data_IF_966603918198
#
_entry.id   IF_966603918198
#
_cell.length_a   1.000
_cell.length_b   1.000
_cell.length_c   1.000
_cell.angle_alpha   90.00
_cell.angle_beta   90.00
_cell.angle_gamma   90.00
#
_symmetry.space_group_name_H-M   'P 1'
#
loop_
_entity.id
_entity.type
_entity.pdbx_description
1 polymer ?
#
# COMPACT_ATOMS: atom_id res chain seq x y z
N UNK A 1 -28.53 -6.86 -35.96
CA UNK A 1 -28.97 -7.80 -35.59
C UNK A 1 -29.28 -7.93 -33.85
N UNK A 2 -29.92 -8.51 -33.39
CA UNK A 2 -30.22 -8.31 -31.80
C UNK A 2 -29.32 -9.35 -31.03
N UNK A 3 -28.51 -8.84 -30.18
CA UNK A 3 -28.31 -10.10 -28.78
C UNK A 3 -29.09 -9.64 -27.34
N UNK A 4 -29.29 -10.84 -26.92
CA UNK A 4 -30.63 -11.06 -25.95
C UNK A 4 -29.49 -11.79 -24.54
N UNK A 5 -29.92 -11.13 -23.66
CA UNK A 5 -29.52 -11.36 -22.64
C UNK A 5 -30.50 -12.00 -20.94
N UNK A 6 -30.82 -12.86 -20.80
CA UNK A 6 -32.04 -13.52 -20.34
C UNK A 6 -31.60 -13.97 -18.84
N UNK A 7 -32.30 -13.61 -17.83
CA UNK A 7 -31.51 -13.88 -16.56
C UNK A 7 -33.01 -14.80 -16.37
N UNK A 8 -32.31 -15.93 -15.22
CA UNK A 8 -33.58 -17.16 -15.05
C UNK A 8 -33.55 -17.18 -13.44
N UNK A 9 -34.45 -18.16 -12.64
CA UNK A 9 -34.17 -18.26 -11.70
C UNK A 9 -33.36 -19.63 -11.94
N UNK A 10 -32.42 -20.18 -11.07
CA UNK A 10 -31.51 -21.50 -11.50
C UNK A 10 -32.41 -22.72 -10.48
N UNK A 11 -33.49 -22.16 -9.82
CA UNK A 11 -34.32 -23.36 -9.15
C UNK A 11 -35.34 -23.65 -10.30
N UNK A 12 -36.05 -22.88 -11.09
CA UNK A 12 -36.70 -23.46 -12.39
C UNK A 12 -36.31 -22.19 -13.09
N UNK A 13 -35.98 -23.00 -14.03
CA UNK A 13 -35.21 -21.93 -15.34
C UNK A 13 -36.68 -21.48 -16.13
N UNK A 14 -37.73 -21.98 -15.90
CA UNK A 14 -38.81 -21.42 -16.55
C UNK A 14 -39.11 -19.83 -16.27
N UNK A 15 -38.91 -20.06 -15.18
CA UNK A 15 -39.31 -18.30 -14.77
C UNK A 15 -37.88 -17.30 -14.93
N UNK A 16 -38.40 -16.49 -15.95
CA UNK A 16 -37.47 -15.28 -16.23
C UNK A 16 -37.84 -14.15 -15.33
N UNK A 17 -36.39 -13.80 -14.64
CA UNK A 17 -36.73 -12.65 -13.67
C UNK A 17 -36.50 -11.47 -14.52
N UNK A 18 -35.68 -11.34 -15.97
CA UNK A 18 -35.94 -10.02 -16.84
C UNK A 18 -34.73 -10.48 -17.80
N UNK A 19 -34.65 -9.10 -18.77
CA UNK A 19 -34.26 -10.08 -20.45
C UNK A 19 -33.69 -8.35 -20.39
N UNK A 20 -32.17 -8.37 -21.47
CA UNK A 20 -31.74 -7.28 -21.80
C UNK A 20 -31.76 -7.45 -23.17
N UNK A 21 -32.32 -6.81 -23.62
CA UNK A 21 -31.80 -6.40 -25.44
C UNK A 21 -30.68 -5.20 -26.04
N UNK A 22 -30.11 -5.97 -26.59
CA UNK A 22 -28.95 -4.86 -27.33
C UNK A 22 -28.99 -4.58 -28.96
N UNK A 23 -29.39 -3.68 -29.19
CA UNK A 23 -29.92 -3.57 -30.97
C UNK A 23 -28.49 -2.64 -31.54
N UNK A 24 -28.03 -2.89 -32.36
CA UNK A 24 -26.70 -2.26 -33.34
C UNK A 24 -25.23 -1.87 -32.63
N UNK A 25 -25.49 -2.79 -31.56
CA UNK A 25 -23.93 -3.08 -30.48
C UNK A 25 -23.65 -4.68 -31.28
N UNK A 26 -22.57 -4.60 -31.84
CA UNK A 26 -22.08 -5.44 -32.38
C UNK A 26 -21.65 -7.23 -31.17
N UNK A 27 -21.19 -6.78 -30.08
CA UNK A 27 -20.91 -7.70 -29.07
C UNK A 27 -21.27 -7.31 -27.67
N UNK A 28 -21.68 -8.08 -26.65
CA UNK A 28 -22.26 -7.81 -25.44
C UNK A 28 -21.57 -8.21 -24.33
N UNK A 29 -21.21 -7.41 -23.25
CA UNK A 29 -20.32 -8.35 -21.75
C UNK A 29 -21.52 -8.57 -20.75
N UNK A 30 -21.16 -10.26 -20.30
CA UNK A 30 -22.04 -10.95 -19.78
C UNK A 30 -21.03 -11.64 -18.08
N UNK A 31 -21.79 -11.93 -17.54
CA UNK A 31 -21.30 -13.10 -16.49
C UNK A 31 -20.90 -14.30 -16.81
N UNK A 32 -19.63 -14.44 -16.58
CA UNK A 32 -19.20 -16.10 -17.45
C UNK A 32 -18.35 -16.95 -16.49
N UNK A 33 -19.35 -17.86 -15.60
CA UNK A 33 -18.85 -19.03 -14.72
C UNK A 33 -17.86 -19.48 -15.03
N UNK A 34 -18.00 -20.22 -16.32
CA UNK A 34 -17.43 -21.37 -16.84
C UNK A 34 -15.75 -21.03 -17.14
N UNK A 35 -15.55 -19.20 -17.94
CA UNK A 35 -14.43 -18.67 -18.57
C UNK A 35 -13.46 -18.62 -16.96
N UNK A 36 -14.07 -18.36 -16.03
CA UNK A 36 -13.08 -18.08 -15.07
C UNK A 36 -12.85 -19.51 -13.71
N UNK A 37 -14.09 -20.37 -13.65
CA UNK A 37 -13.99 -21.10 -12.82
C UNK A 37 -13.66 -20.92 -11.31
N UNK A 38 -14.66 -20.05 -10.84
CA UNK A 38 -14.80 -19.36 -10.15
C UNK A 38 -16.44 -18.97 -9.52
N UNK A 39 -16.79 -18.88 -8.46
CA UNK A 39 -18.30 -18.50 -8.09
C UNK A 39 -18.18 -16.66 -8.35
N UNK A 40 -19.27 -16.57 -8.88
CA UNK A 40 -19.73 -15.15 -9.54
C UNK A 40 -21.14 -14.36 -9.16
N UNK A 41 -20.90 -13.57 -8.39
CA UNK A 41 -22.22 -12.82 -8.20
C UNK A 41 -21.95 -11.22 -8.60
N UNK A 42 -23.10 -11.06 -9.38
CA UNK A 42 -23.70 -9.89 -9.60
C UNK A 42 -24.96 -9.28 -8.82
N UNK A 43 -25.32 -7.77 -9.35
CA UNK A 43 -25.93 -7.00 -8.71
C UNK A 43 -27.25 -6.42 -9.52
N UNK A 44 -27.82 -6.64 -9.69
CA UNK A 44 -29.35 -6.40 -10.45
C UNK A 44 -30.64 -6.31 -9.57
N UNK A 45 -31.16 -5.59 -9.76
CA UNK A 45 -32.90 -5.33 -9.36
C UNK A 45 -33.92 -5.94 -9.73
N UNK A 46 -34.67 -7.05 -9.90
CA UNK A 46 -35.28 -7.68 -10.84
C UNK A 46 -36.86 -7.28 -10.49
N UNK A 47 -37.81 -7.14 -10.88
CA UNK A 47 -39.28 -6.53 -10.40
C UNK A 47 -39.94 -7.91 -9.76
N UNK A 48 -40.15 -7.51 -8.52
CA UNK A 48 -41.14 -8.98 -7.84
C UNK A 48 -40.02 -9.03 -6.74
N UNK A 49 -38.99 -8.54 -6.67
CA UNK A 49 -37.60 -9.50 -5.66
C UNK A 49 -37.46 -8.00 -4.77
N UNK A 50 -36.59 -8.71 -3.76
CA UNK A 50 -36.16 -7.81 -2.79
C UNK A 50 -34.90 -7.48 -3.03
N UNK A 51 -34.37 -8.69 -3.29
CA UNK A 51 -33.12 -8.85 -3.40
C UNK A 51 -32.00 -8.14 -4.23
N UNK A 52 -30.77 -7.79 -3.83
CA UNK A 52 -30.25 -7.16 -5.19
C UNK A 52 -29.42 -8.11 -5.75
N UNK A 53 -28.67 -9.18 -5.45
CA UNK A 53 -27.47 -9.80 -4.95
C UNK A 53 -27.53 -11.29 -5.52
N UNK A 54 -27.06 -11.44 -6.42
CA UNK A 54 -27.44 -13.21 -6.97
C UNK A 54 -26.39 -14.05 -7.46
N UNK A 55 -26.14 -14.92 -6.70
CA UNK A 55 -25.30 -15.92 -7.45
C UNK A 55 -25.11 -16.01 -8.97
N UNK A 56 -24.56 -16.20 -9.34
CA UNK A 56 -24.65 -16.43 -11.07
C UNK A 56 -24.25 -18.36 -11.01
N UNK A 57 -24.95 -19.03 -11.42
CA UNK A 57 -24.81 -20.66 -11.15
C UNK A 57 -24.34 -21.03 -12.67
N UNK A 58 -24.97 -20.95 -13.11
CA UNK A 58 -24.48 -21.09 -14.80
C UNK A 58 -25.05 -19.93 -16.08
N UNK A 59 -24.04 -20.09 -17.00
CA UNK A 59 -24.06 -19.25 -18.18
C UNK A 59 -24.52 -20.18 -19.81
N UNK A 60 -25.14 -20.11 -20.42
CA UNK A 60 -25.40 -21.28 -21.54
C UNK A 60 -25.82 -19.86 -22.34
N UNK A 61 -25.44 -20.88 -24.03
CA UNK A 61 -25.01 -19.95 -25.27
C UNK A 61 -26.24 -20.58 -26.05
N UNK A 62 -27.89 -20.71 -26.31
CA UNK A 62 -28.18 -21.24 -27.03
C UNK A 62 -28.39 -21.16 -28.68
N UNK A 63 -28.11 -20.03 -28.71
CA UNK A 63 -27.74 -19.51 -30.22
C UNK A 63 -26.36 -18.40 -30.22
N UNK A 64 -26.03 -17.61 -31.35
CA UNK A 64 -25.12 -16.70 -31.41
C UNK A 64 -25.96 -15.01 -30.73
N UNK A 65 -27.05 -15.47 -31.19
CA UNK A 65 -27.51 -13.92 -30.63
C UNK A 65 -28.15 -14.05 -28.97
N UNK A 66 -28.21 -15.30 -28.21
CA UNK A 66 -28.57 -15.48 -26.77
C UNK A 66 -27.70 -15.98 -25.99
N UNK A 67 -28.21 -15.23 -25.00
CA UNK A 67 -27.21 -15.87 -23.57
C UNK A 67 -28.66 -16.13 -22.28
N UNK A 68 -28.90 -17.03 -21.99
CA UNK A 68 -28.64 -17.72 -20.80
C UNK A 68 -28.07 -17.52 -19.53
N UNK A 69 -28.75 -16.77 -18.18
CA UNK A 69 -28.01 -16.24 -17.25
C UNK A 69 -28.64 -17.21 -15.84
N UNK A 70 -28.15 -18.49 -15.31
CA UNK A 70 -29.40 -19.05 -14.28
C UNK A 70 -28.53 -18.44 -13.07
N UNK A 71 -29.85 -17.74 -12.27
CA UNK A 71 -29.66 -16.89 -11.44
C UNK A 71 -30.19 -17.49 -9.62
N UNK A 72 -29.28 -17.99 -8.85
CA UNK A 72 -29.85 -17.89 -7.20
C UNK A 72 -29.70 -16.92 -6.53
N UNK A 73 -31.09 -16.54 -5.51
CA UNK A 73 -30.55 -15.41 -4.70
C UNK A 73 -29.27 -15.93 -3.54
N UNK A 74 -28.76 -14.85 -3.60
CA UNK A 74 -27.17 -14.92 -2.57
C UNK A 74 -28.16 -14.92 -1.02
N UNK A 75 -28.16 -16.16 -0.10
CA UNK A 75 -28.46 -16.39 0.47
C UNK A 75 -28.23 -15.48 1.88
N UNK A 76 -28.65 -14.13 2.19
CA UNK A 76 -28.41 -13.64 3.21
C UNK A 76 -29.58 -13.11 3.98
N UNK A 77 -29.95 -14.03 5.26
CA UNK A 77 -30.84 -13.91 5.82
C UNK A 77 -30.50 -12.56 6.97
N UNK A 78 -29.24 -11.51 6.87
CA UNK A 78 -28.58 -10.57 7.25
C UNK A 78 -28.92 -9.22 6.04
N UNK A 79 -29.59 -8.58 7.13
CA UNK A 79 -29.40 -7.19 5.39
C UNK A 79 -27.56 -6.99 5.25
N UNK A 80 -27.76 -6.56 4.48
CA UNK A 80 -26.13 -5.77 4.21
C UNK A 80 -26.03 -4.44 4.71
N UNK A 81 -25.03 -4.00 5.20
CA UNK A 81 -25.14 -2.79 5.82
C UNK A 81 -24.02 -2.19 5.21
N UNK A 82 -23.60 -1.22 3.96
CA UNK A 82 -22.69 -0.50 3.68
C UNK A 82 -21.63 0.63 4.49
N UNK A 83 -20.56 1.02 4.71
CA UNK A 83 -19.88 1.51 5.24
C UNK A 83 -20.77 2.96 4.69
N UNK A 84 -21.24 3.56 3.71
CA UNK A 84 -21.63 4.61 3.44
C UNK A 84 -22.81 5.06 3.91
N UNK A 85 -24.27 3.70 4.29
CA UNK A 85 -25.14 3.79 5.22
C UNK A 85 -24.40 4.59 6.37
N UNK A 86 -23.46 3.87 6.99
CA UNK A 86 -23.29 3.79 8.40
C UNK A 86 -22.79 5.07 9.05
N UNK A 87 -21.90 5.99 7.98
CA UNK A 87 -21.13 6.75 7.58
C UNK A 87 -22.07 8.20 7.27
N UNK A 88 -23.03 7.63 6.88
CA UNK A 88 -24.47 8.70 6.82
C UNK A 88 -25.13 8.90 8.17
N UNK A 89 -24.85 7.85 8.95
CA UNK A 89 -25.88 7.77 10.40
C UNK A 89 -25.04 8.52 11.40
N UNK A 90 -23.29 7.91 11.23
CA UNK A 90 -22.65 8.17 12.45
C UNK A 90 -21.28 8.52 11.20
N UNK A 91 -20.84 9.93 11.30
CA UNK A 91 -19.90 9.91 10.84
C UNK A 91 -18.09 9.65 11.34
N UNK A 92 -18.31 9.60 12.74
CA UNK A 92 -17.24 9.19 13.46
C UNK A 92 -16.95 7.50 13.40
N UNK A 93 -18.05 7.18 12.19
CA UNK A 93 -17.03 5.68 12.00
C UNK A 93 -16.18 5.96 11.60
N UNK A 94 -15.69 6.70 10.28
CA UNK A 94 -14.30 6.77 9.59
C UNK A 94 -13.19 6.73 10.53
N UNK A 95 -13.27 7.14 12.17
CA UNK A 95 -12.27 7.18 12.82
C UNK A 95 -11.66 6.05 13.65
N UNK A 96 -13.00 4.89 13.19
CA UNK A 96 -12.91 3.43 14.32
C UNK A 96 -11.79 2.86 12.59
N UNK A 97 -12.31 3.17 11.70
CA UNK A 97 -10.97 2.33 10.41
C UNK A 97 -9.93 2.81 10.33
N UNK A 98 -9.37 2.10 11.36
CA UNK A 98 -7.36 2.50 11.55
C UNK A 98 -6.98 1.67 10.29
N UNK A 99 -5.70 1.97 10.59
CA UNK A 99 -4.43 1.37 10.08
C UNK A 99 -4.94 -0.34 10.60
N UNK A 100 -4.68 -1.34 10.09
CA UNK A 100 -5.43 -2.67 11.01
C UNK A 100 -6.53 -3.11 10.90
N UNK A 101 -7.38 -2.31 10.67
CA UNK A 101 -8.84 -2.68 10.48
C UNK A 101 -9.00 -3.40 9.32
N UNK A 102 -10.04 -4.25 9.36
CA UNK A 102 -10.62 -5.96 8.84
C UNK A 102 -11.76 -5.40 8.24
N UNK A 103 -12.12 -5.37 7.20
CA UNK A 103 -13.28 -5.22 6.33
C UNK A 103 -13.51 -6.12 4.98
N UNK A 104 -15.15 -6.24 4.62
CA UNK A 104 -15.13 -6.82 3.79
C UNK A 104 -15.50 -5.84 2.67
N UNK A 105 -14.51 -6.36 1.39
CA UNK A 105 -14.21 -5.39 0.54
C UNK A 105 -15.27 -5.79 -1.26
N UNK A 106 -16.16 -5.26 -1.55
CA UNK A 106 -16.76 -5.72 -2.85
C UNK A 106 -15.85 -5.59 -3.96
N UNK A 107 -15.06 -5.99 -4.89
CA UNK A 107 -14.73 -5.79 -5.94
C UNK A 107 -14.98 -5.92 -7.23
N UNK A 108 -16.52 -6.42 -7.43
CA UNK A 108 -17.15 -6.73 -8.41
C UNK A 108 -16.60 -8.04 -9.37
N UNK A 109 -16.58 -8.49 -11.02
CA UNK A 109 -16.18 -9.56 -11.58
C UNK A 109 -16.26 -9.20 -12.83
N UNK A 110 -15.10 -10.33 -13.13
CA UNK A 110 -14.81 -9.90 -14.07
C UNK A 110 -15.89 -10.28 -15.65
N UNK A 111 -15.80 -9.71 -17.02
CA UNK A 111 -16.54 -10.20 -17.72
C UNK A 111 -16.12 -10.57 -18.87
N UNK A 112 -17.21 -11.64 -19.65
CA UNK A 112 -16.75 -11.89 -20.63
C UNK A 112 -17.50 -11.63 -21.92
N UNK A 113 -17.05 -11.34 -22.93
CA UNK A 113 -17.90 -10.42 -24.45
C UNK A 113 -18.34 -11.82 -25.57
N UNK A 114 -19.59 -11.75 -25.68
CA UNK A 114 -20.21 -12.50 -26.81
C UNK A 114 -20.36 -11.19 -28.10
N UNK A 115 -19.87 -11.86 -29.27
CA UNK A 115 -19.82 -11.04 -30.40
C UNK A 115 -21.20 -11.93 -31.23
N UNK A 116 -21.32 -10.80 -32.01
CA UNK A 116 -22.50 -11.11 -33.17
C UNK A 116 -22.42 -12.60 -33.85
N UNK A 117 -20.96 -12.77 -33.90
CA UNK A 117 -20.44 -14.07 -34.56
C UNK A 117 -21.07 -15.35 -33.90
N UNK A 118 -21.07 -15.41 -32.50
CA UNK A 118 -21.27 -15.98 -31.27
C UNK A 118 -19.84 -16.34 -30.92
N UNK A 119 -18.74 -15.74 -31.15
CA UNK A 119 -17.34 -16.05 -30.60
C UNK A 119 -17.76 -15.44 -29.01
N UNK A 120 -17.19 -15.89 -28.10
CA UNK A 120 -16.80 -15.87 -26.50
C UNK A 120 -14.98 -15.00 -26.48
N UNK A 121 -15.02 -14.09 -26.14
CA UNK A 121 -13.62 -13.45 -25.85
C UNK A 121 -13.62 -12.47 -24.11
N UNK A 122 -12.36 -12.56 -23.71
CA UNK A 122 -12.13 -11.94 -22.69
C UNK A 122 -12.50 -10.35 -22.89
N UNK A 123 -13.01 -9.55 -22.06
CA UNK A 123 -13.36 -8.14 -22.05
C UNK A 123 -12.28 -7.16 -22.06
N UNK A 124 -10.62 -7.76 -22.83
CA UNK A 124 -9.73 -6.51 -22.81
C UNK A 124 -9.65 -5.42 -23.67
N UNK A 125 -10.83 -5.36 -24.44
CA UNK A 125 -11.01 -4.14 -24.77
C UNK A 125 -11.77 -3.17 -24.44
N UNK A 126 -12.50 -3.74 -23.58
CA UNK A 126 -13.32 -3.02 -22.24
C UNK A 126 -12.67 -2.29 -21.50
N UNK A 127 -11.96 -0.89 -21.08
CA UNK A 127 -11.21 -0.69 -20.03
C UNK A 127 -12.08 -0.63 -19.06
N UNK A 128 -13.19 -0.21 -19.04
CA UNK A 128 -13.96 0.31 -17.69
C UNK A 128 -14.69 -0.91 -17.10
N UNK A 129 -14.43 -1.85 -17.59
CA UNK A 129 -14.85 -3.30 -17.07
C UNK A 129 -13.89 -4.12 -16.32
N UNK A 130 -13.92 -4.42 -15.38
CA UNK A 130 -12.78 -5.32 -14.37
C UNK A 130 -12.42 -6.06 -15.29
N UNK A 131 -10.55 -6.12 -15.03
CA UNK A 131 -9.76 -6.34 -16.16
C UNK A 131 -8.95 -7.44 -15.88
N UNK A 132 -8.58 -8.81 -16.15
CA UNK A 132 -7.43 -9.71 -15.86
C UNK A 132 -6.39 -9.29 -15.22
N UNK A 133 -6.27 -9.69 -13.70
CA UNK A 133 -5.28 -9.18 -13.23
C UNK A 133 -5.65 -7.98 -11.92
N UNK A 134 -7.24 -8.19 -11.90
CA UNK A 134 -7.17 -6.81 -10.92
C UNK A 134 -8.14 -7.85 -10.00
N UNK A 135 -8.36 -7.04 -8.76
CA UNK A 135 -8.83 -7.61 -7.25
C UNK A 135 -10.51 -8.13 -8.10
N UNK A 136 -11.15 -9.25 -7.23
CA UNK A 136 -12.40 -9.42 -7.76
C UNK A 136 -12.99 -10.24 -7.01
N UNK A 137 -14.32 -10.52 -7.14
CA UNK A 137 -15.61 -10.68 -5.54
C UNK A 137 -15.32 -10.21 -4.65
N UNK A 138 -16.31 -10.03 -3.64
CA UNK A 138 -15.80 -10.15 -2.14
C UNK A 138 -14.82 -10.67 -1.19
N UNK A 139 -13.93 -10.15 -1.03
CA UNK A 139 -12.59 -10.58 -0.34
C UNK A 139 -12.47 -9.51 1.03
N UNK A 140 -11.80 -10.16 2.01
CA UNK A 140 -11.20 -9.20 3.20
C UNK A 140 -10.48 -8.16 2.76
N UNK A 141 -10.43 -7.23 3.24
CA UNK A 141 -9.32 -6.04 3.04
C UNK A 141 -8.45 -5.75 5.08
N UNK A 142 -7.74 -5.04 4.62
CA UNK A 142 -7.08 -4.66 5.49
C UNK A 142 -6.85 -3.11 5.28
N UNK A 143 -7.24 -1.71 6.37
CA UNK A 143 -7.41 -0.83 5.94
C UNK A 143 -6.16 0.01 6.26
N UNK A 144 -5.19 0.53 5.64
CA UNK A 144 -4.26 1.53 5.49
C UNK A 144 -4.76 2.83 6.01
N UNK A 145 -5.89 4.05 5.22
CA UNK A 145 -6.38 4.76 5.75
C UNK A 145 -7.52 5.20 5.36
N UNK A 146 -8.46 5.39 5.90
CA UNK A 146 -10.09 5.72 6.03
C UNK A 146 -10.26 7.30 5.51
N UNK A 147 -10.75 7.72 4.95
CA UNK A 147 -11.07 9.15 4.80
C UNK A 147 -12.76 9.50 4.04
N UNK A 148 -13.59 10.35 4.38
CA UNK A 148 -14.73 10.51 3.43
C UNK A 148 -15.30 9.67 2.14
N UNK A 149 -13.90 10.07 1.55
CA UNK A 149 -14.01 10.47 0.08
C UNK A 149 -13.71 8.67 -0.18
N UNK A 150 -13.46 8.03 0.29
CA UNK A 150 -13.01 6.72 0.27
C UNK A 150 -11.18 6.15 1.21
N UNK A 151 -11.61 5.13 1.38
CA UNK A 151 -10.95 4.11 2.10
C UNK A 151 -9.96 3.11 1.44
N UNK A 152 -8.08 3.43 1.53
CA UNK A 152 -7.27 2.67 1.52
C UNK A 152 -6.75 1.32 1.92
N UNK A 153 -6.79 0.15 1.07
CA UNK A 153 -6.97 -1.17 1.42
C UNK A 153 -6.09 -2.00 1.29
N UNK A 154 -5.99 -3.01 1.55
CA UNK A 154 -5.18 -4.30 0.82
C UNK A 154 -5.42 -5.30 0.86
N UNK A 155 -5.58 -5.92 -0.21
CA UNK A 155 -6.90 -7.34 -0.22
C UNK A 155 -5.90 -7.98 0.78
N UNK A 156 -6.84 -9.01 0.76
CA UNK A 156 -6.69 -10.47 1.05
C UNK A 156 -6.72 -11.42 0.36
N UNK A 157 -5.92 -12.70 0.21
CA UNK A 157 -6.39 -13.42 -0.92
C UNK A 157 -6.41 -15.29 0.32
N UNK A 158 -6.77 -16.24 -0.42
CA UNK A 158 -6.20 -17.40 0.22
C UNK A 158 -5.39 -18.37 -0.60
N UNK A 159 -4.88 -17.52 -1.76
CA UNK A 159 -4.46 -18.36 -2.77
C UNK A 159 -3.28 -18.12 -2.57
N UNK A 160 -2.27 -19.10 -2.12
CA UNK A 160 -0.83 -19.31 -2.01
C UNK A 160 -0.36 -18.41 -3.19
N UNK A 161 0.50 -16.95 -3.04
CA UNK A 161 1.03 -16.68 -4.15
C UNK A 161 2.70 -17.26 -4.98
N UNK A 162 2.18 -17.19 -5.86
CA UNK A 162 3.69 -18.04 -7.07
C UNK A 162 4.90 -17.43 -6.28
N UNK A 163 5.15 -16.39 -5.95
CA UNK A 163 6.18 -15.70 -5.89
C UNK A 163 6.71 -15.64 -3.97
N UNK A 164 7.30 -16.20 -3.74
CA UNK A 164 8.00 -16.91 -2.39
C UNK A 164 8.97 -15.54 -1.68
N UNK A 165 9.73 -14.91 -2.56
CA UNK A 165 10.39 -13.89 -2.34
C UNK A 165 9.58 -12.59 -2.16
N UNK A 166 8.88 -12.35 -2.67
CA UNK A 166 7.98 -11.35 -2.33
C UNK A 166 7.66 -10.70 -0.83
N UNK A 167 8.51 -9.45 -0.47
CA UNK A 167 8.77 -9.18 0.93
C UNK A 167 7.08 -8.14 0.75
N UNK A 168 6.57 -7.81 -0.01
CA UNK A 168 5.55 -7.07 -0.53
C UNK A 168 4.21 -7.59 0.38
N UNK A 169 4.19 -9.73 0.33
CA UNK A 169 3.17 -9.92 0.80
C UNK A 169 3.84 -10.93 2.15
N UNK A 170 2.96 -10.92 3.05
CA UNK A 170 2.53 -11.81 4.72
C UNK A 170 1.82 -12.41 4.68
N UNK A 171 1.95 -13.76 4.82
CA UNK A 171 0.94 -14.29 5.85
C UNK A 171 -0.09 -13.47 7.03
N UNK A 172 -0.94 -13.69 7.03
CA UNK A 172 -2.02 -12.86 8.04
C UNK A 172 -2.13 -14.42 9.56
N UNK A 173 -1.68 -13.89 10.27
CA UNK A 173 -2.25 -15.04 11.15
C UNK A 173 -3.35 -15.08 11.64
N UNK A 174 -3.90 -16.36 11.58
CA UNK A 174 -5.26 -17.15 12.65
C UNK A 174 -5.69 -16.24 13.73
N UNK A 175 -4.85 -15.85 14.62
CA UNK A 175 -5.43 -14.60 15.84
C UNK A 175 -6.03 -13.42 15.41
N UNK A 176 -5.46 -12.62 13.85
CA UNK A 176 -5.95 -11.77 13.34
C UNK A 176 -7.32 -12.15 12.68
N UNK A 177 -7.42 -13.35 11.96
CA UNK A 177 -9.40 -13.82 11.29
C UNK A 177 -9.79 -14.90 11.91
N UNK A 178 -9.88 -15.28 13.41
CA UNK A 178 -10.47 -16.11 14.07
C UNK A 178 -11.66 -15.90 14.48
N UNK A 179 -11.82 -14.89 14.41
CA UNK A 179 -13.24 -14.25 15.02
C UNK A 179 -14.52 -14.20 13.49
N UNK A 180 -13.93 -14.21 12.22
CA UNK A 180 -14.40 -13.91 11.03
C UNK A 180 -15.02 -15.69 10.66
N UNK A 181 -16.32 -15.36 11.00
CA UNK A 181 -17.20 -16.29 10.17
C UNK A 181 -16.66 -17.68 8.90
N UNK A 182 -16.75 -16.45 7.80
CA UNK A 182 -16.27 -16.87 6.71
C UNK A 182 -14.84 -16.90 6.76
N UNK A 183 -13.96 -16.89 7.40
CA UNK A 183 -12.25 -16.97 6.96
C UNK A 183 -11.84 -17.29 8.12
N UNK A 184 -12.66 -17.92 9.32
CA UNK A 184 -11.65 -18.57 10.19
C UNK A 184 -11.61 -19.96 9.93
N UNK A 185 -11.43 -20.34 8.69
CA UNK A 185 -10.75 -22.24 8.53
C UNK A 185 -9.50 -22.13 8.60
N UNK A 186 -8.92 -23.09 9.43
CA UNK A 186 -7.90 -23.52 9.79
C UNK A 186 -6.76 -24.16 8.29
N UNK A 187 -7.96 -24.79 7.95
CA UNK A 187 -7.27 -25.17 6.53
C UNK A 187 -6.78 -24.30 5.77
N UNK A 188 -6.97 -23.04 5.32
CA UNK A 188 -6.75 -22.04 4.53
C UNK A 188 -5.63 -21.20 4.64
N UNK A 189 -4.66 -20.72 4.31
CA UNK A 189 -3.90 -19.81 4.72
C UNK A 189 -4.42 -18.39 4.20
N UNK A 190 -4.31 -17.32 4.51
CA UNK A 190 -4.66 -15.87 4.31
C UNK A 190 -3.06 -14.88 4.06
N UNK A 191 -3.08 -14.32 2.97
CA UNK A 191 -2.15 -13.52 2.52
C UNK A 191 -2.65 -11.93 2.27
N UNK A 192 -1.91 -11.13 2.73
CA UNK A 192 -2.23 -9.94 2.56
C UNK A 192 -1.27 -9.65 1.02
N UNK A 193 -1.69 -8.52 0.21
CA UNK A 193 -1.33 -8.56 -0.89
C UNK A 193 -0.92 -7.36 -0.78
N UNK A 194 0.12 -6.26 0.38
CA UNK A 194 0.48 -4.98 0.08
C UNK A 194 0.69 -4.31 -1.35
N UNK A 195 1.25 -5.11 -2.41
CA UNK A 195 1.59 -4.52 -3.82
C UNK A 195 0.14 -4.13 -4.59
N UNK A 196 -1.19 -4.51 -3.98
CA UNK A 196 -2.17 -4.51 -4.97
C UNK A 196 -3.29 -3.29 -3.57
N UNK A 197 -2.76 -2.36 -3.74
CA UNK A 197 -3.28 -1.37 -2.88
C UNK A 197 -4.27 -0.58 -3.77
N UNK A 198 -6.06 -0.46 -2.64
CA UNK A 198 -6.94 -0.16 -3.89
C UNK A 198 -7.48 1.26 -2.80
N UNK A 199 -7.98 1.94 -3.62
CA UNK A 199 -8.80 2.82 -3.16
C UNK A 199 -10.28 2.96 -3.17
N UNK A 200 -10.92 2.38 -2.63
CA UNK A 200 -12.09 1.83 -2.23
C UNK A 200 -13.62 2.46 -2.03
N UNK A 201 -14.42 2.60 -2.74
CA UNK A 201 -15.78 3.47 -2.49
C UNK A 201 -16.21 2.88 -0.69
N UNK A 202 -16.77 4.02 -0.62
CA UNK A 202 -17.85 3.42 1.17
C UNK A 202 -18.90 2.51 0.33
N UNK A 203 -19.35 2.81 -0.54
CA UNK A 203 -20.48 1.59 -1.01
C UNK A 203 -20.15 0.53 -1.55
N UNK A 204 -19.21 -0.06 -1.16
CA UNK A 204 -18.40 -1.38 -1.41
C UNK A 204 -17.57 -1.72 -0.47
N UNK A 205 -17.64 -1.51 0.70
CA UNK A 205 -17.13 -1.59 1.88
C UNK A 205 -18.37 -2.09 2.68
N UNK A 206 -18.02 -3.61 3.99
CA UNK A 206 -19.07 -4.19 4.65
C UNK A 206 -18.06 -4.45 5.86
N UNK A 207 -18.72 -4.51 7.00
CA UNK A 207 -18.67 -4.65 8.49
C UNK A 207 -18.37 -6.56 8.06
N UNK A 208 -17.57 -7.36 8.47
CA UNK A 208 -17.23 -8.96 8.21
C UNK A 208 -18.12 -9.35 8.71
N UNK A 209 -18.75 -10.65 8.75
CA UNK A 209 -19.66 -10.93 9.79
C UNK A 209 -18.61 -12.17 10.62
N UNK A 210 -19.03 -11.54 11.73
CA UNK A 210 -17.81 -12.13 13.17
C UNK A 210 -18.42 -12.40 15.06
N UNK A 211 -17.74 -13.30 15.15
CA UNK A 211 -18.45 -13.21 16.52
C UNK A 211 -18.22 -12.21 17.13
N UNK A 212 -18.91 -12.17 18.21
CA UNK A 212 -18.77 -11.06 19.15
C UNK A 212 -17.46 -11.26 20.12
N UNK A 213 -16.83 -9.89 20.11
CA UNK A 213 -15.96 -9.86 21.11
C UNK A 213 -15.94 -10.06 22.16
N UNK A 214 -17.10 -9.83 23.23
CA UNK A 214 -17.26 -10.71 24.16
C UNK A 214 -18.15 -11.79 24.34
N UNK A 215 -17.38 -12.80 25.03
CA UNK A 215 -17.57 -14.17 24.59
C UNK A 215 -18.63 -14.31 25.40
N UNK A 216 -18.92 -13.69 26.49
CA UNK A 216 -19.97 -14.53 27.41
C UNK A 216 -21.77 -13.53 26.48
N UNK A 217 -21.59 -12.99 25.86
CA UNK A 217 -22.98 -12.62 25.09
C UNK A 217 -23.68 -13.41 24.70
N UNK A 218 -24.86 -13.84 24.84
CA UNK A 218 -25.84 -14.68 24.06
C UNK A 218 -26.17 -14.29 22.66
N UNK A 219 -25.27 -13.68 21.76
CA UNK A 219 -25.49 -12.92 20.33
C UNK A 219 -24.69 -13.81 19.35
N UNK A 220 -25.74 -14.33 18.64
CA UNK A 220 -24.59 -15.23 17.40
C UNK A 220 -23.89 -14.14 16.92
N UNK A 221 -23.11 -14.59 15.79
CA UNK A 221 -22.34 -13.58 14.87
C UNK A 221 -23.27 -12.70 14.04
N UNK A 222 -22.55 -11.31 14.23
CA UNK A 222 -23.46 -9.91 13.24
C UNK A 222 -22.38 -9.39 12.87
N UNK A 223 -22.75 -8.60 12.05
CA UNK A 223 -21.77 -7.61 10.89
C UNK A 223 -21.56 -6.22 12.00
N UNK A 224 -21.07 -5.91 12.77
CA UNK A 224 -20.81 -4.84 14.14
C UNK A 224 -20.24 -3.48 12.95
N UNK A 225 -20.99 -2.52 12.81
CA UNK A 225 -20.60 -1.40 11.98
C UNK A 225 -19.90 -0.43 12.94
N UNK A 226 -19.71 -0.65 14.05
CA UNK A 226 -18.55 -0.19 14.87
C UNK A 226 -17.25 -0.77 14.12
N UNK A 227 -17.01 -1.33 13.39
CA UNK A 227 -15.60 -2.27 12.97
C UNK A 227 -14.75 -2.46 14.26
N UNK A 228 -14.60 -3.86 14.52
CA UNK A 228 -14.07 -3.79 15.90
C UNK A 228 -12.79 -4.71 15.39
N UNK A 229 -12.60 -5.37 14.44
CA UNK A 229 -11.99 -6.69 14.15
C UNK A 229 -10.64 -5.94 13.33
N UNK A 230 -9.77 -6.11 14.17
CA UNK A 230 -8.23 -5.54 13.77
C UNK A 230 -7.12 -6.52 13.66
N UNK A 231 -5.91 -6.11 13.04
CA UNK A 231 -5.09 -7.40 12.96
C UNK A 231 -4.63 -7.48 14.35
N UNK A 232 -3.43 -8.25 14.59
CA UNK A 232 -2.73 -8.73 16.08
C UNK A 232 -1.88 -7.47 15.53
N UNK A 233 -1.04 -7.24 16.85
CA UNK A 233 -0.07 -6.29 17.08
C UNK A 233 1.30 -6.70 15.87
N UNK A 234 1.80 -8.29 15.84
CA UNK A 234 2.68 -8.25 15.27
C UNK A 234 2.42 -8.62 13.68
N UNK A 235 0.79 -8.76 13.53
CA UNK A 235 0.45 -8.49 11.71
C UNK A 235 0.98 -7.24 11.37
N UNK A 236 0.64 -5.60 12.72
CA UNK A 236 0.63 -4.62 12.16
C UNK A 236 1.67 -4.02 11.68
N UNK A 237 2.56 -4.86 12.68
CA UNK A 237 4.08 -4.46 12.13
C UNK A 237 4.63 -5.33 11.01
N UNK A 238 4.37 -6.53 10.08
CA UNK A 238 4.12 -7.06 9.21
C UNK A 238 3.65 -6.40 8.04
N UNK A 239 2.46 -5.40 7.98
CA UNK A 239 1.66 -4.58 7.21
C UNK A 239 2.54 -3.82 6.55
N UNK A 240 3.80 -2.87 7.90
CA UNK A 240 4.05 -1.95 7.59
C UNK A 240 5.52 -2.13 6.86
N UNK A 241 5.68 -3.17 7.27
CA UNK A 241 7.42 -3.94 6.34
C UNK A 241 7.40 -3.72 4.77
N UNK A 242 5.89 -4.76 5.26
CA UNK A 242 5.48 -5.37 3.67
C UNK A 242 4.55 -4.11 2.83
N UNK A 243 4.55 -2.75 3.10
CA UNK A 243 3.91 -1.53 2.54
C UNK A 243 5.05 -0.82 2.64
N UNK A 244 6.22 -1.22 3.40
CA UNK A 244 7.94 -0.53 2.59
C UNK A 244 7.94 -0.61 1.55
N UNK A 245 8.10 -1.90 1.38
CA UNK A 245 8.25 -3.05 0.43
C UNK A 245 7.61 -2.72 -0.86
N UNK A 246 6.69 -2.63 -0.63
CA UNK A 246 5.72 -2.47 -1.97
C UNK A 246 5.54 -0.83 -2.76
N UNK A 247 6.25 -0.15 -1.66
CA UNK A 247 6.53 1.01 -2.47
C UNK A 247 8.66 1.80 -2.97
N UNK A 248 9.05 0.27 -2.55
CA UNK A 248 10.35 0.04 -2.89
C UNK A 248 11.30 0.28 -1.54
N UNK A 249 10.93 1.24 -0.60
CA UNK A 249 11.90 1.45 0.69
C UNK A 249 12.13 -0.10 1.56
N UNK A 250 12.85 -0.93 0.64
CA UNK A 250 13.06 -1.90 1.42
C UNK A 250 14.19 -2.01 2.75
N UNK A 251 14.48 -0.68 2.64
CA UNK A 251 15.86 -0.63 4.35
C UNK A 251 14.79 0.03 5.21
N UNK A 252 13.56 0.54 4.75
CA UNK A 252 12.90 1.41 5.81
C UNK A 252 12.41 1.18 7.37
N UNK A 253 12.40 -0.14 7.37
CA UNK A 253 12.27 -0.79 9.19
C UNK A 253 13.67 -0.76 9.58
N UNK A 254 14.65 -1.19 8.71
CA UNK A 254 16.41 -0.95 9.52
C UNK A 254 17.02 0.20 9.54
N UNK A 255 16.36 1.30 8.75
CA UNK A 255 16.73 2.37 9.31
C UNK A 255 15.48 3.20 10.47
N UNK A 256 14.48 2.87 10.43
CA UNK A 256 14.13 3.35 11.50
C UNK A 256 14.57 3.10 13.06
N UNK A 257 15.04 1.16 13.04
CA UNK A 257 15.53 1.53 13.84
C UNK A 257 17.39 1.93 14.05
N UNK A 258 17.52 1.77 13.36
CA UNK A 258 19.61 2.83 13.57
C UNK A 258 18.84 4.40 13.37
N UNK A 259 17.78 4.73 13.23
CA UNK A 259 17.58 6.26 13.12
C UNK A 259 18.09 6.82 14.76
N UNK A 260 17.97 6.14 15.67
CA UNK A 260 18.13 7.06 16.75
C UNK A 260 19.90 7.16 16.94
N UNK A 261 20.65 6.08 16.85
CA UNK A 261 22.05 6.00 16.47
C UNK A 261 22.64 6.51 15.60
N UNK A 262 22.35 7.00 14.09
CA UNK A 262 22.56 7.48 13.39
C UNK A 262 22.27 9.25 13.56
N UNK A 263 21.53 9.24 14.28
CA UNK A 263 21.08 10.69 14.88
C UNK A 263 22.05 10.72 16.50
N UNK A 264 22.38 10.74 16.80
CA UNK A 264 23.25 10.44 18.07
C UNK A 264 25.19 10.64 17.01
N UNK A 265 25.03 9.73 16.57
CA UNK A 265 26.37 10.08 15.77
C UNK A 265 26.52 11.51 14.90
N UNK A 266 25.45 11.71 13.78
CA UNK A 266 25.37 13.05 13.59
C UNK A 266 25.68 13.98 14.41
N UNK A 267 25.25 13.93 15.51
CA UNK A 267 25.39 15.34 16.39
C UNK A 267 26.41 15.42 16.92
N UNK A 268 27.23 14.34 17.41
CA UNK A 268 28.75 13.90 17.76
C UNK A 268 29.45 14.82 17.04
N UNK A 269 29.49 14.33 15.41
CA UNK A 269 30.26 14.93 14.59
C UNK A 269 30.07 16.17 14.36
N UNK A 270 28.89 16.83 13.78
CA UNK A 270 28.39 18.29 14.25
C UNK A 270 29.28 19.26 15.27
N UNK A 271 29.53 18.15 16.70
CA UNK A 271 30.22 19.04 17.77
C UNK A 271 31.77 18.79 17.51
N UNK A 272 31.92 17.45 16.80
CA UNK A 272 33.68 17.32 16.47
C UNK A 272 34.00 18.39 15.00
N UNK A 273 33.47 18.11 14.18
CA UNK A 273 33.50 19.22 13.16
C UNK A 273 33.49 20.92 13.63
N UNK A 274 32.85 21.22 14.56
CA UNK A 274 32.88 22.75 15.43
C UNK A 274 34.48 22.99 16.04
N UNK A 275 34.54 21.62 16.62
CA UNK A 275 35.82 22.56 17.42
C UNK A 275 37.46 22.62 16.72
N UNK A 276 37.14 21.09 15.49
CA UNK A 276 37.75 21.06 14.44
C UNK A 276 37.57 22.61 13.65
N UNK A 277 36.90 23.05 13.25
CA UNK A 277 36.69 24.24 12.35
C UNK A 277 37.18 25.33 13.35
N UNK A 278 37.11 25.18 14.44
CA UNK A 278 37.84 26.78 16.02
C UNK A 278 38.75 26.44 15.90
N UNK A 279 39.25 25.10 15.47
CA UNK A 279 40.69 25.05 16.38
C UNK A 279 41.58 25.16 14.45
N UNK A 280 41.25 24.87 13.65
CA UNK A 280 41.65 25.15 12.44
C UNK A 280 41.84 27.28 12.16
N UNK A 281 40.53 27.53 12.69
CA UNK A 281 40.63 28.94 12.66
C UNK A 281 41.82 30.08 13.25
N UNK A 282 41.98 29.14 14.39
CA UNK A 282 43.04 29.61 15.71
C UNK A 282 44.31 29.20 15.21
N UNK A 283 44.73 28.70 13.99
CA UNK A 283 45.87 27.79 13.20
C UNK A 283 45.92 28.67 12.12
N UNK A 284 45.16 29.37 11.56
CA UNK A 284 44.78 30.44 10.45
C UNK A 284 45.42 31.68 11.08
N UNK A 285 44.78 31.92 11.97
CA UNK A 285 45.12 33.35 12.97
C UNK A 285 46.51 33.48 13.03
N UNK A 286 47.08 32.40 13.34
CA UNK A 286 48.26 31.83 13.89
C UNK A 286 50.01 32.25 12.49
N UNK A 287 48.94 31.66 11.69
CA UNK A 287 49.56 31.32 10.66
C UNK A 287 49.81 33.12 9.35
N UNK A 288 48.63 33.65 9.55
CA UNK A 288 48.67 34.66 9.09
C UNK A 288 49.55 35.87 9.91
N UNK A 289 49.45 35.73 11.17
CA UNK A 289 50.63 36.82 12.14
C UNK A 289 52.02 36.37 11.84
N UNK A 290 52.13 34.96 11.49
CA UNK A 290 53.59 34.65 10.93
C UNK A 290 53.89 35.45 10.11
N UNK A 291 53.17 35.21 9.00
CA UNK A 291 53.80 36.08 7.32
C UNK A 291 53.40 37.34 7.56
N UNK A 292 52.70 38.06 8.28
CA UNK A 292 52.91 39.35 8.55
C UNK A 292 53.71 40.05 9.63
N UNK A 293 54.35 38.90 10.49
CA UNK A 293 55.46 39.51 11.12
C UNK A 293 56.93 39.56 9.99
N UNK A 294 57.24 38.23 9.44
CA UNK A 294 58.14 37.78 8.37
C UNK A 294 58.11 39.28 7.34
N UNK A 295 56.89 39.37 6.43
CA UNK A 295 56.68 40.51 6.25
C UNK A 295 57.95 41.72 6.24
N UNK A 296 57.35 42.32 7.51
CA UNK A 296 57.86 43.29 8.70
C UNK A 296 59.57 43.50 8.86
N UNK A 297 59.97 42.10 9.18
CA UNK A 297 61.32 41.42 9.53
C UNK A 297 61.81 41.59 8.46
N UNK A 298 61.60 41.23 7.08
CA UNK A 298 62.15 41.29 5.56
C UNK A 298 61.84 43.10 5.17
N UNK A 299 61.26 44.02 5.39
CA UNK A 299 61.32 44.96 5.08
C UNK A 299 62.09 45.60 5.84
N UNK A 300 62.18 45.59 6.99
CA UNK A 300 63.95 45.74 8.04
C UNK A 300 64.86 45.38 7.81
N UNK A 301 65.04 43.62 7.16
CA UNK A 301 66.73 43.73 6.87
C UNK A 301 67.21 44.03 5.48
N UNK A 302 65.94 44.84 4.18
CA UNK A 302 65.85 45.36 3.13
C UNK A 302 66.71 46.84 3.64
N UNK A 303 66.00 47.25 4.26
CA UNK A 303 66.23 48.50 5.00
C UNK A 303 68.10 48.57 4.96
N UNK A 304 68.17 47.91 5.95
CA UNK A 304 69.63 47.60 6.37
C UNK A 304 70.97 46.89 5.19
N UNK A 305 70.33 46.04 4.81
CA UNK A 305 70.73 45.25 3.47
C UNK A 305 70.43 45.49 1.78
N UNK A 306 69.92 47.45 1.20
CA UNK A 306 69.76 47.78 0.70
C UNK A 306 70.33 47.27 -0.94
N UNK A 307 71.02 46.34 -1.14
CA UNK A 307 72.24 45.72 -2.26
C UNK A 307 71.93 44.49 -2.44
N UNK A 308 70.92 43.75 -1.51
CA UNK A 308 70.57 42.34 -1.27
C UNK A 308 69.30 42.05 -1.75
N UNK A 309 69.05 40.98 -2.36
CA UNK A 309 67.81 40.73 -3.36
C UNK A 309 66.66 40.17 -2.31
N UNK A 310 65.94 39.93 -2.30
CA UNK A 310 64.52 39.27 -1.13
C UNK A 310 64.69 38.15 -1.00
N UNK A 311 65.40 36.94 -1.86
CA UNK A 311 65.44 35.76 -1.44
C UNK A 311 66.48 35.62 -0.63
N UNK A 312 67.96 36.53 -1.15
CA UNK A 312 68.99 36.37 0.29
C UNK A 312 68.59 36.69 1.41
N UNK A 313 68.03 37.82 1.25
CA UNK A 313 67.19 38.45 2.89
C UNK A 313 66.52 37.24 3.20
N UNK A 314 65.35 36.86 2.79
CA UNK A 314 64.84 35.17 3.48
C UNK A 314 65.79 34.44 3.87
N UNK A 315 66.65 34.25 3.24
CA UNK A 315 67.81 32.77 3.51
C UNK A 315 68.61 33.68 4.63
N UNK A 316 68.92 34.78 4.60
CA UNK A 316 69.37 35.65 6.06
C UNK A 316 68.72 35.52 7.36
N UNK A 317 67.86 35.66 7.13
CA UNK A 317 66.29 35.81 8.13
C UNK A 317 66.60 34.26 8.99
N UNK A 318 66.06 33.32 8.02
CA UNK A 318 66.12 31.80 8.20
C UNK A 318 67.36 31.51 8.85
N UNK A 319 68.18 31.25 8.30
CA UNK A 319 69.81 31.49 9.21
C UNK A 319 70.33 31.56 10.57
N UNK A 320 69.61 32.92 11.01
CA UNK A 320 69.78 33.17 12.08
C UNK A 320 68.66 32.85 12.82
N UNK A 321 67.67 32.56 12.24
CA UNK A 321 66.67 32.26 13.26
C UNK A 321 66.82 30.86 13.70
N UNK A 322 67.44 30.02 12.92
CA UNK A 322 67.69 28.94 12.91
C UNK A 322 68.56 28.53 13.85
N UNK A 323 69.84 29.61 14.15
CA UNK A 323 71.06 29.86 15.21
C UNK A 323 70.43 29.79 16.35
N UNK A 324 69.83 30.92 16.26
CA UNK A 324 69.25 31.38 17.74
C UNK A 324 68.23 30.17 17.93
N UNK A 325 67.36 29.26 17.47
CA UNK A 325 66.45 27.69 17.93
C UNK A 325 67.81 27.28 18.11
N UNK A 326 68.82 27.18 17.72
CA UNK A 326 70.08 26.12 18.10
C UNK A 326 70.04 26.18 19.78
N UNK A 327 70.70 27.31 19.70
CA UNK A 327 70.76 28.00 21.37
C UNK A 327 69.89 27.78 22.08
N UNK A 328 68.82 27.97 21.64
CA UNK A 328 67.19 28.48 22.60
C UNK A 328 66.73 26.39 23.38
N UNK A 329 67.23 25.88 22.25
CA UNK A 329 66.62 24.21 22.08
C UNK A 329 67.72 23.37 22.93
N UNK A 330 68.89 24.27 23.44
CA UNK A 330 70.13 23.80 24.46
C UNK A 330 70.73 22.25 23.31
N UNK A 331 71.98 23.58 22.37
CA UNK A 331 72.81 22.92 21.90
C UNK A 331 74.17 23.31 22.51
#
# INVERSE_FOLDING_TARGET
MEITVTYRLASNTSTILGVEKSSGIAEVLFPDVNYFGHTMTITKMFAGYTEHRWKVVSTTHPSNSEILIDLEQRSTNDPETYLSQTYKQRKAVISNLQKGTIVEVDYGYIHSIKKQSGDIKSCKRYPDSKQSGEMHKRRLGIVIKASPSGVQVVPITSRTPSNIGDKSIFQVSFESIQRLVHYNDTTKSAFALCGMIETISLNRIFPPLAHPQVSKSRKGPERSTGYPNKLTKSDRKLLDDALSSSIGLLDYSDLKKNYPNVYSENEANKAEIALLSASLQVERSKTSNYEALMTLVEDHYKQLYSAKSLPEIRQMIESELFDRRQILEGA
#
